data_IF_398390071386
#
_entry.id   IF_398390071386
#
_cell.length_a   1.000
_cell.length_b   1.000
_cell.length_c   1.000
_cell.angle_alpha   90.00
_cell.angle_beta   90.00
_cell.angle_gamma   90.00
#
_symmetry.space_group_name_H-M   'P 1'
#
loop_
_entity.id
_entity.type
_entity.pdbx_description
1 polymer ?
#
# COMPACT_ATOMS: atom_id res chain seq x y z
N UNK A 1 -7.14 9.29 17.54
CA UNK A 1 -5.86 9.86 17.89
C UNK A 1 -4.79 10.45 16.68
N UNK A 2 -4.46 11.99 16.95
CA UNK A 2 -3.54 12.30 16.48
C UNK A 2 -2.29 11.54 16.70
N UNK A 3 -1.70 11.12 15.43
CA UNK A 3 -0.23 10.66 15.21
C UNK A 3 0.71 11.31 15.54
N UNK A 4 2.02 11.05 16.50
CA UNK A 4 2.63 12.14 16.19
C UNK A 4 3.68 12.08 15.13
N UNK A 5 3.74 13.48 14.95
CA UNK A 5 4.96 14.02 13.61
C UNK A 5 5.85 13.23 12.85
N UNK A 6 6.56 12.68 14.07
CA UNK A 6 7.80 11.37 13.60
C UNK A 6 7.41 10.16 12.97
N UNK A 7 5.54 9.84 13.62
CA UNK A 7 5.13 8.77 13.09
C UNK A 7 4.98 8.60 11.47
N UNK A 8 4.07 10.02 11.61
CA UNK A 8 3.60 10.55 10.40
C UNK A 8 4.30 10.54 8.71
N UNK A 9 5.76 11.32 9.46
CA UNK A 9 6.68 11.25 8.61
C UNK A 9 7.71 9.79 7.98
N UNK A 10 7.45 8.87 9.08
CA UNK A 10 8.40 7.80 9.04
C UNK A 10 7.04 6.94 8.47
N UNK A 11 5.98 6.48 8.38
CA UNK A 11 5.14 5.78 7.04
C UNK A 11 4.97 6.59 6.12
N UNK A 12 5.16 7.78 5.71
CA UNK A 12 5.09 8.32 3.74
C UNK A 12 6.34 8.27 3.93
N UNK A 13 7.66 8.27 4.47
CA UNK A 13 9.07 7.94 3.81
C UNK A 13 8.86 6.45 3.82
N UNK A 14 8.59 5.44 4.89
CA UNK A 14 8.75 3.74 4.06
C UNK A 14 8.05 3.81 3.31
N UNK A 15 6.54 3.65 2.74
CA UNK A 15 5.85 3.71 1.24
C UNK A 15 6.45 4.56 0.47
N UNK A 16 7.01 5.32 0.29
CA UNK A 16 7.63 5.83 -1.17
C UNK A 16 9.10 4.94 -1.13
N UNK A 17 9.71 4.73 -0.21
CA UNK A 17 11.14 3.41 -0.59
C UNK A 17 10.27 2.32 -0.80
N UNK A 18 9.13 1.66 -0.40
CA UNK A 18 8.49 0.46 -0.75
C UNK A 18 8.06 0.87 -2.21
N UNK A 19 7.41 1.52 -2.60
CA UNK A 19 6.84 1.92 -3.98
C UNK A 19 7.64 2.57 -4.94
N UNK A 20 9.29 2.51 -4.76
CA UNK A 20 10.16 2.91 -5.32
C UNK A 20 11.10 1.90 -5.39
N UNK A 21 10.98 0.78 -5.04
CA UNK A 21 11.79 -0.58 -5.09
C UNK A 21 13.05 -0.11 -4.11
N UNK A 22 12.84 1.05 -3.43
CA UNK A 22 14.28 0.63 -3.05
C UNK A 22 14.76 0.23 -1.37
N UNK A 23 13.89 -0.44 -0.73
CA UNK A 23 13.92 -1.48 0.05
C UNK A 23 12.62 -2.47 -0.34
N UNK A 24 13.44 -3.85 -0.39
CA UNK A 24 12.38 -5.28 -0.38
C UNK A 24 11.68 -5.30 0.82
N UNK A 25 10.62 -5.47 0.85
CA UNK A 25 9.43 -5.50 1.60
C UNK A 25 9.96 -7.14 2.86
N UNK A 26 10.94 -7.80 1.90
CA UNK A 26 11.19 -9.02 3.38
C UNK A 26 12.26 -8.28 3.95
N UNK A 27 13.21 -7.43 3.76
CA UNK A 27 13.97 -7.01 4.20
C UNK A 27 13.44 -6.17 5.98
N UNK A 28 12.12 -5.77 5.52
CA UNK A 28 10.91 -5.26 6.54
C UNK A 28 10.44 -6.29 7.43
N UNK A 29 10.44 -7.21 6.94
CA UNK A 29 9.83 -8.63 7.60
C UNK A 29 10.81 -9.22 8.31
N UNK A 30 12.24 -9.15 7.65
CA UNK A 30 12.90 -9.32 8.78
C UNK A 30 13.60 -8.83 9.83
N UNK A 31 13.52 -7.71 9.67
CA UNK A 31 13.30 -6.50 11.10
C UNK A 31 12.22 -6.41 12.10
N UNK A 32 11.12 -7.00 11.29
CA UNK A 32 10.24 -7.22 12.20
C UNK A 32 9.82 -8.38 13.10
N UNK A 33 11.05 -9.16 12.26
CA UNK A 33 10.82 -10.71 13.20
C UNK A 33 12.12 -10.66 14.63
N UNK A 34 13.56 -9.71 13.71
CA UNK A 34 13.82 -9.35 15.08
C UNK A 34 13.16 -8.78 16.04
N UNK A 35 12.62 -7.62 15.69
CA UNK A 35 11.98 -7.18 17.35
C UNK A 35 11.41 -7.65 17.63
N UNK A 36 10.45 -9.03 17.39
CA UNK A 36 9.41 -10.24 17.81
C UNK A 36 10.46 -10.79 18.58
N UNK A 37 11.97 -11.48 18.17
CA UNK A 37 12.79 -11.89 18.71
C UNK A 37 13.15 -11.48 19.99
N UNK A 38 13.38 -9.93 19.80
CA UNK A 38 13.89 -8.95 20.98
C UNK A 38 12.95 -8.49 21.97
N UNK A 39 11.58 -9.25 21.96
CA UNK A 39 10.99 -8.97 22.67
C UNK A 39 9.99 -7.92 22.42
N UNK A 40 9.85 -7.09 21.56
CA UNK A 40 8.85 -6.07 21.08
C UNK A 40 8.24 -6.25 20.30
N UNK A 41 7.13 -7.30 20.52
CA UNK A 41 6.21 -7.71 19.83
C UNK A 41 4.87 -6.46 19.24
N UNK A 42 4.86 -5.20 20.02
CA UNK A 42 4.62 -3.79 19.64
C UNK A 42 4.96 -3.33 18.42
N UNK A 43 6.04 -2.93 18.47
CA UNK A 43 6.61 -2.82 17.27
C UNK A 43 6.45 -3.23 16.20
N UNK A 44 6.92 -4.82 16.33
CA UNK A 44 6.99 -5.72 15.22
C UNK A 44 5.50 -5.88 14.19
N UNK A 45 4.72 -6.28 15.02
CA UNK A 45 3.57 -5.73 14.88
C UNK A 45 3.21 -4.34 14.36
N UNK A 46 3.13 -3.33 14.40
CA UNK A 46 3.53 -1.94 13.65
C UNK A 46 3.92 -2.18 12.61
N UNK A 47 4.84 -2.41 12.42
CA UNK A 47 5.98 -2.80 11.26
C UNK A 47 5.50 -3.70 10.22
N UNK A 48 4.78 -4.36 10.42
CA UNK A 48 4.06 -5.32 9.80
C UNK A 48 2.83 -4.91 9.10
N UNK A 49 2.13 -4.17 9.53
CA UNK A 49 1.41 -3.45 9.37
C UNK A 49 1.22 -2.35 8.47
N UNK A 50 2.48 -1.67 8.46
CA UNK A 50 2.74 -0.38 7.80
C UNK A 50 3.05 -1.12 6.20
N UNK A 51 3.89 -2.01 6.51
CA UNK A 51 4.06 -3.06 5.10
C UNK A 51 2.71 -3.40 4.46
N UNK A 52 2.13 -3.78 4.77
CA UNK A 52 0.80 -4.04 4.49
C UNK A 52 -0.85 -2.79 3.83
N UNK A 53 -0.03 -2.01 4.38
CA UNK A 53 -0.61 -0.34 3.93
C UNK A 53 0.27 0.10 3.01
N UNK A 54 1.59 0.23 3.07
CA UNK A 54 2.14 0.54 2.10
C UNK A 54 2.29 0.03 0.66
N UNK A 55 1.91 -1.35 1.14
CA UNK A 55 1.59 -2.29 -0.20
C UNK A 55 0.03 -1.84 -1.01
N UNK A 56 -0.63 -1.50 -0.63
CA UNK A 56 -1.83 -1.22 -0.71
C UNK A 56 -2.01 -0.14 -2.20
N UNK A 57 -2.87 -0.27 -3.47
CA UNK A 57 -3.14 0.80 -4.40
C UNK A 57 -3.09 1.92 -3.62
N UNK A 58 -2.89 3.13 -4.07
CA UNK A 58 -3.76 4.42 -3.54
C UNK A 58 -5.31 4.37 -3.83
N UNK A 59 -5.95 5.12 -3.15
CA UNK A 59 -7.60 4.90 -3.27
C UNK A 59 -7.80 5.87 -4.57
N UNK A 60 -7.40 6.38 -5.27
CA UNK A 60 -7.04 7.08 -6.73
C UNK A 60 -6.78 6.05 -7.92
N UNK A 61 -6.17 5.40 -8.00
CA UNK A 61 -5.90 4.28 -8.54
C UNK A 61 -7.17 3.20 -8.52
N UNK A 62 -7.79 2.51 -7.17
CA UNK A 62 -8.93 1.55 -6.77
C UNK A 62 -9.90 2.68 -7.54
N UNK A 63 -10.33 3.68 -7.34
CA UNK A 63 -11.28 4.39 -7.97
C UNK A 63 -11.07 4.66 -9.10
N UNK A 64 -9.74 4.70 -10.11
CA UNK A 64 -9.92 4.77 -11.65
C UNK A 64 -10.19 3.56 -11.98
N UNK A 65 -9.62 2.12 -11.03
CA UNK A 65 -9.70 1.20 -11.94
C UNK A 65 -11.58 0.23 -11.91
N UNK A 66 -12.40 0.89 -10.67
CA UNK A 66 -14.00 1.08 -10.44
C UNK A 66 -14.36 1.79 -11.64
N UNK A 67 -13.56 3.25 -11.85
CA UNK A 67 -14.50 3.86 -13.31
C UNK A 67 -14.39 2.62 -14.38
N UNK A 68 -13.34 2.29 -14.80
CA UNK A 68 -12.97 1.47 -16.00
C UNK A 68 -13.76 0.15 -15.98
N UNK A 69 -14.44 0.03 -15.18
CA UNK A 69 -15.03 -1.33 -14.75
C UNK A 69 -16.03 -1.03 -14.84
N UNK A 70 -16.53 0.37 -14.95
CA UNK A 70 -18.40 0.62 -15.54
C UNK A 70 -18.29 0.88 -16.94
N UNK A 71 -17.21 0.52 -18.05
CA UNK A 71 -17.64 1.32 -19.42
C UNK A 71 -17.32 -0.48 -19.84
N UNK A 72 -18.62 -0.39 -20.57
CA UNK A 72 -18.99 -1.69 -20.81
C UNK A 72 -18.75 -1.28 -22.61
N UNK A 73 -18.47 -2.05 -23.87
CA UNK A 73 -18.42 -1.81 -25.17
C UNK A 73 -19.64 -2.27 -25.90
N UNK A 74 -20.41 -1.18 -26.19
CA UNK A 74 -21.42 -1.01 -26.81
C UNK A 74 -21.12 -1.84 -28.48
N UNK A 75 -21.29 -3.14 -28.53
CA UNK A 75 -21.40 -2.88 -30.39
C UNK A 75 -22.24 -1.84 -31.01
N UNK A 76 -21.60 -1.22 -32.34
CA UNK A 76 -21.95 -0.37 -32.80
C UNK A 76 -22.68 -0.96 -33.82
N UNK A 77 -23.68 -1.25 -33.68
CA UNK A 77 -25.25 -1.88 -34.88
C UNK A 77 -25.06 -1.01 -35.57
N UNK A 78 -24.48 -0.99 -36.99
CA UNK A 78 -24.79 -0.86 -38.43
C UNK A 78 -26.10 0.12 -38.50
N UNK A 79 -25.50 1.26 -38.96
CA UNK A 79 -26.91 2.34 -39.48
C UNK A 79 -27.10 1.69 -40.90
N UNK A 80 -28.27 0.94 -40.64
CA UNK A 80 -28.88 0.10 -41.80
C UNK A 80 -29.44 1.78 -43.16
N UNK A 81 -28.84 2.01 -43.54
CA UNK A 81 -29.47 2.92 -44.96
C UNK A 81 -30.64 2.21 -45.51
#
# INVERSE_FOLDING_TARGET
MDQPLAERMLRAFLTQMIRSEAVDPDDIIEAADRLSRDGDEEAAHALKCMIVDASAPEQSDWQADRARARFHTIEGGKAED
#
